data_IF_708790753316
#
_entry.id   IF_708790753316
#
_cell.length_a   1.000
_cell.length_b   1.000
_cell.length_c   1.000
_cell.angle_alpha   90.00
_cell.angle_beta   90.00
_cell.angle_gamma   90.00
#
_symmetry.space_group_name_H-M   'P 1'
#
loop_
_entity.id
_entity.type
_entity.pdbx_description
1 polymer ?
#
# COMPACT_ATOMS: atom_id res chain seq x y z
N UNK A 1 58.52 -2.92 -6.07
CA UNK A 1 58.84 -3.78 -7.02
C UNK A 1 57.96 -4.19 -6.50
N UNK A 2 56.58 -4.68 -7.42
CA UNK A 2 55.53 -5.69 -7.62
C UNK A 2 55.39 -6.49 -6.48
N UNK A 3 54.41 -6.85 -5.57
CA UNK A 3 53.95 -7.73 -5.32
C UNK A 3 52.66 -8.32 -6.06
N UNK A 4 52.91 -9.05 -7.28
CA UNK A 4 51.80 -9.65 -7.99
C UNK A 4 50.70 -10.52 -7.54
N UNK A 5 49.16 -9.96 -6.71
CA UNK A 5 48.59 -10.71 -6.33
C UNK A 5 48.07 -11.64 -7.57
N UNK A 6 48.12 -13.26 -7.48
CA UNK A 6 48.13 -13.84 -8.65
C UNK A 6 46.32 -14.18 -8.58
N UNK A 7 45.35 -13.51 -9.77
CA UNK A 7 43.77 -14.19 -9.84
C UNK A 7 43.84 -15.84 -9.78
N UNK A 8 42.90 -16.18 -8.63
CA UNK A 8 42.01 -16.79 -9.57
C UNK A 8 40.42 -17.10 -8.65
N UNK A 9 39.74 -16.39 -9.69
CA UNK A 9 38.14 -16.46 -9.87
C UNK A 9 37.11 -16.56 -8.64
N UNK A 10 36.09 -16.38 -8.56
CA UNK A 10 34.47 -16.63 -8.23
C UNK A 10 33.59 -15.43 -9.08
N UNK A 11 33.60 -15.39 -10.22
CA UNK A 11 32.10 -14.81 -11.04
C UNK A 11 31.12 -15.54 -10.31
N UNK A 12 29.75 -14.73 -10.16
CA UNK A 12 28.53 -15.35 -9.52
C UNK A 12 28.69 -15.67 -8.74
N UNK A 13 28.31 -14.42 -7.39
CA UNK A 13 26.54 -14.09 -6.69
C UNK A 13 26.19 -12.96 -7.12
N UNK A 14 25.10 -13.13 -7.53
CA UNK A 14 24.35 -11.99 -8.00
C UNK A 14 24.02 -11.03 -6.95
N UNK A 15 24.55 -9.53 -7.24
CA UNK A 15 24.16 -8.69 -5.71
C UNK A 15 22.81 -8.85 -6.02
N UNK A 16 22.33 -9.20 -4.71
CA UNK A 16 20.63 -8.09 -4.07
C UNK A 16 21.20 -7.32 -4.01
N UNK A 17 20.91 -6.19 -4.77
CA UNK A 17 21.14 -4.51 -4.08
C UNK A 17 19.91 -4.60 -3.09
N UNK A 18 21.06 -4.15 -1.86
CA UNK A 18 19.97 -3.57 -0.73
C UNK A 18 19.42 -2.33 -0.97
N UNK A 19 18.42 -2.43 -1.56
CA UNK A 19 17.35 -0.82 -1.65
C UNK A 19 17.39 -0.59 -0.42
N UNK A 20 18.43 0.21 0.25
CA UNK A 20 18.17 1.39 1.27
C UNK A 20 17.26 2.40 0.69
N UNK A 21 15.61 2.25 1.12
CA UNK A 21 15.23 3.70 1.44
C UNK A 21 14.56 4.23 -0.04
N UNK A 22 14.23 3.80 -1.10
CA UNK A 22 14.30 4.41 -2.13
C UNK A 22 12.38 3.93 -2.11
N UNK A 23 11.45 4.94 -2.11
CA UNK A 23 9.89 5.03 -2.95
C UNK A 23 9.98 4.54 -3.82
N UNK A 24 8.38 3.49 -3.26
CA UNK A 24 7.88 2.76 -4.77
C UNK A 24 7.81 4.14 -5.64
N UNK A 25 7.56 3.37 -7.28
CA UNK A 25 7.08 4.40 -8.07
C UNK A 25 5.39 4.57 -7.26
N UNK A 26 4.96 5.69 -7.47
CA UNK A 26 3.81 5.24 -7.15
C UNK A 26 3.08 6.24 -8.62
N UNK A 27 2.05 5.57 -9.41
CA UNK A 27 1.30 5.96 -10.69
C UNK A 27 0.42 7.01 -9.98
N UNK A 28 0.53 8.25 -9.71
CA UNK A 28 -0.08 9.43 -9.57
C UNK A 28 -2.04 9.26 -10.06
N UNK A 29 -2.53 10.29 -9.47
CA UNK A 29 -4.33 10.20 -10.23
C UNK A 29 -4.02 10.71 -11.32
N UNK A 30 -3.33 11.23 -11.59
CA UNK A 30 -3.28 11.55 -13.29
C UNK A 30 -2.77 10.55 -14.36
N UNK A 31 -1.76 9.51 -13.58
CA UNK A 31 -1.37 8.85 -14.62
C UNK A 31 -2.66 7.77 -14.23
N UNK A 32 -3.54 7.21 -13.52
CA UNK A 32 -4.56 5.87 -13.49
C UNK A 32 -5.33 6.86 -13.95
N UNK A 33 -5.70 8.08 -14.52
CA UNK A 33 -6.90 8.63 -14.83
C UNK A 33 -8.04 8.84 -13.48
N UNK A 34 -7.76 9.39 -12.68
CA UNK A 34 -8.77 9.95 -11.36
C UNK A 34 -10.11 10.46 -11.89
N UNK A 35 -11.00 10.76 -11.95
CA UNK A 35 -11.59 11.24 -11.54
C UNK A 35 -11.78 12.01 -10.17
N UNK A 36 -12.36 13.82 -10.74
CA UNK A 36 -11.94 14.39 -9.15
C UNK A 36 -13.03 14.35 -7.96
N UNK A 37 -11.84 14.17 -6.94
CA UNK A 37 -12.93 14.16 -6.18
C UNK A 37 -13.72 15.41 -5.71
N UNK A 38 -15.15 14.91 -4.41
CA UNK A 38 -16.47 15.59 -4.77
C UNK A 38 -16.20 16.68 -3.47
N UNK A 39 -15.44 16.69 -2.53
CA UNK A 39 -14.58 17.31 -1.94
C UNK A 39 -13.18 16.89 -1.05
N UNK A 40 -12.26 17.56 -0.37
CA UNK A 40 -11.15 17.19 -0.13
C UNK A 40 -10.92 17.37 1.56
N UNK A 41 -10.66 16.73 2.43
CA UNK A 41 -10.16 17.32 3.78
C UNK A 41 -9.07 16.39 4.00
N UNK A 42 -8.26 17.65 4.68
CA UNK A 42 -7.04 17.22 5.12
C UNK A 42 -6.26 16.83 6.06
N UNK A 43 -5.34 16.15 6.31
CA UNK A 43 -4.84 15.78 7.55
C UNK A 43 -4.00 16.69 8.65
N UNK A 44 -4.69 16.94 9.86
CA UNK A 44 -4.27 18.13 10.84
C UNK A 44 -2.91 18.04 11.18
N UNK A 45 -2.87 16.36 11.36
CA UNK A 45 -1.85 15.76 12.28
C UNK A 45 -1.08 14.77 11.92
N UNK A 46 0.12 14.65 11.55
CA UNK A 46 1.30 14.37 11.06
C UNK A 46 2.36 14.26 11.16
N UNK A 47 3.62 13.36 11.87
CA UNK A 47 2.98 12.18 11.09
C UNK A 47 1.69 11.37 11.63
N UNK A 48 1.19 10.74 10.93
CA UNK A 48 0.28 9.30 11.29
C UNK A 48 0.28 8.42 12.21
N UNK A 49 0.22 8.02 13.37
CA UNK A 49 0.27 6.95 14.35
C UNK A 49 0.18 5.65 13.86
N UNK A 50 -0.74 5.32 12.67
CA UNK A 50 -1.24 4.03 12.58
C UNK A 50 -1.43 3.77 10.75
N UNK A 51 -1.19 2.95 10.16
CA UNK A 51 -1.10 1.99 8.85
C UNK A 51 -1.88 1.21 8.84
N UNK A 52 -2.79 0.90 7.90
CA UNK A 52 -3.67 -0.13 7.83
C UNK A 52 -4.06 -0.96 6.95
N UNK A 53 -3.90 -1.86 6.77
CA UNK A 53 -3.71 -2.91 5.82
C UNK A 53 -5.41 -3.29 5.04
N UNK A 54 -5.23 -3.25 4.45
CA UNK A 54 -6.93 -3.44 3.71
C UNK A 54 -6.46 -4.85 2.30
N UNK A 55 -7.69 -5.24 2.43
CA UNK A 55 -7.95 -6.18 0.60
C UNK A 55 -8.93 -5.12 -0.20
N UNK A 56 -9.28 -5.32 -1.11
CA UNK A 56 -10.40 -4.87 -1.69
C UNK A 56 -11.54 -5.45 -1.75
N UNK A 57 -11.38 -7.26 -1.64
CA UNK A 57 -12.46 -8.28 -1.65
C UNK A 57 -12.96 -8.19 -3.27
N UNK A 58 -12.13 -7.62 -4.28
CA UNK A 58 -12.46 -7.54 -5.27
C UNK A 58 -11.54 -8.64 -6.18
N UNK A 59 -11.78 -8.07 -7.77
CA UNK A 59 -10.51 -8.68 -8.89
C UNK A 59 -8.95 -8.40 -8.25
N UNK A 60 -8.44 -9.34 -8.94
CA UNK A 60 -7.02 -9.01 -8.33
C UNK A 60 -6.87 -8.71 -10.05
N UNK A 61 -5.27 -7.91 -9.89
CA UNK A 61 -4.66 -7.49 -11.53
C UNK A 61 -3.15 -7.93 -11.46
N UNK A 62 -2.86 -8.02 -12.86
CA UNK A 62 -1.08 -8.45 -12.64
C UNK A 62 -0.33 -7.68 -14.04
N UNK A 63 -1.14 -6.72 -14.47
CA UNK A 63 -0.53 -5.58 -15.31
C UNK A 63 -0.78 -4.43 -15.11
N UNK A 64 -0.44 -3.03 -15.69
CA UNK A 64 -0.65 -1.38 -15.27
C UNK A 64 -1.80 -1.72 -15.76
N UNK A 65 -2.31 -1.59 -17.33
CA UNK A 65 -3.76 -1.55 -17.91
C UNK A 65 -4.87 -1.91 -16.68
N UNK A 66 -4.57 -3.52 -17.02
CA UNK A 66 -6.02 -4.30 -15.96
C UNK A 66 -5.74 -3.75 -13.58
N UNK A 67 -4.97 -3.07 -13.96
CA UNK A 67 -5.05 -2.43 -12.56
C UNK A 67 -5.51 -1.09 -12.39
N UNK A 68 -5.04 -0.59 -13.27
CA UNK A 68 -5.63 1.10 -13.64
C UNK A 68 -7.37 0.90 -13.56
N UNK A 69 -7.52 -0.23 -14.43
CA UNK A 69 -9.56 -0.25 -14.35
C UNK A 69 -9.70 -1.02 -13.49
N UNK A 70 -8.84 -1.75 -12.58
CA UNK A 70 -9.59 -2.22 -11.34
C UNK A 70 -9.52 -1.12 -10.23
N UNK A 71 -8.90 -0.16 -10.29
CA UNK A 71 -8.43 1.12 -9.35
C UNK A 71 -9.25 2.19 -9.36
N UNK A 72 -9.78 2.28 -11.16
CA UNK A 72 -10.82 3.21 -11.39
C UNK A 72 -12.27 2.82 -11.11
N UNK A 73 -12.14 1.15 -10.78
CA UNK A 73 -13.50 0.73 -10.79
C UNK A 73 -14.01 0.51 -8.91
N UNK A 74 -12.67 0.50 -7.94
CA UNK A 74 -13.12 1.12 -6.90
C UNK A 74 -13.35 2.64 -6.69
N UNK A 75 -12.99 3.75 -7.12
CA UNK A 75 -13.50 4.97 -7.37
C UNK A 75 -14.47 5.09 -7.80
N UNK A 76 -15.19 4.69 -8.44
CA UNK A 76 -16.65 4.56 -9.04
C UNK A 76 -17.64 4.05 -7.99
N UNK A 77 -17.18 2.68 -8.03
CA UNK A 77 -18.14 2.34 -6.58
C UNK A 77 -18.16 3.12 -5.42
N UNK A 78 -16.71 3.39 -5.16
CA UNK A 78 -17.09 3.98 -3.45
C UNK A 78 -17.58 5.45 -3.83
N UNK A 79 -17.78 6.27 -4.82
CA UNK A 79 -18.30 7.66 -5.23
C UNK A 79 -20.01 7.57 -5.58
N UNK A 80 -20.02 6.39 -6.70
CA UNK A 80 -21.21 6.45 -7.12
C UNK A 80 -22.44 5.43 -6.15
N UNK A 81 -21.89 4.39 -5.66
CA UNK A 81 -23.06 3.36 -4.87
C UNK A 81 -23.07 4.22 -3.18
N UNK A 82 -21.64 3.93 -2.81
CA UNK A 82 -21.44 4.51 -1.75
C UNK A 82 -21.64 5.83 -1.08
N UNK A 83 -21.46 6.70 -2.49
CA UNK A 83 -21.90 8.14 -2.11
C UNK A 83 -20.53 8.73 -1.75
N UNK A 84 -19.11 8.52 -1.38
CA UNK A 84 -18.09 9.21 -0.56
C UNK A 84 -17.97 10.15 -1.62
N UNK A 85 -16.79 10.74 -1.32
CA UNK A 85 -15.89 11.95 -1.74
C UNK A 85 -14.89 11.64 -2.72
N UNK A 86 -14.32 10.28 -2.45
CA UNK A 86 -13.20 9.70 -3.83
C UNK A 86 -13.25 8.46 -3.31
N UNK A 87 -12.32 7.77 -3.88
CA UNK A 87 -11.84 6.21 -3.10
C UNK A 87 -11.52 6.14 -2.04
N UNK A 88 -11.75 5.50 -1.14
CA UNK A 88 -11.95 5.24 0.17
C UNK A 88 -10.02 5.54 0.40
N UNK A 89 -9.66 4.43 -0.26
CA UNK A 89 -8.14 4.46 0.30
C UNK A 89 -6.66 5.48 0.22
N UNK A 90 -6.04 5.01 1.00
CA UNK A 90 -4.58 6.19 0.83
C UNK A 90 -4.03 5.79 -0.42
N UNK A 91 -3.60 4.51 -0.31
CA UNK A 91 -3.30 4.23 -1.73
C UNK A 91 -3.50 2.90 -2.05
N UNK A 92 -3.34 2.28 -3.32
CA UNK A 92 -4.10 0.55 -4.02
C UNK A 92 -3.02 0.19 -4.34
N UNK A 93 -2.33 -0.98 -4.05
CA UNK A 93 -0.74 -1.91 -4.29
C UNK A 93 -1.80 -2.68 -5.58
N UNK A 94 -1.17 -3.09 -6.87
CA UNK A 94 -1.82 -3.87 -7.52
C UNK A 94 -1.11 -5.40 -7.42
N UNK A 95 -1.69 -6.68 -7.90
CA UNK A 95 -0.51 -7.64 -8.18
C UNK A 95 0.55 -7.17 -9.23
N UNK A 96 0.36 -6.12 -10.36
CA UNK A 96 1.52 -5.94 -10.70
C UNK A 96 2.80 -5.28 -9.90
N UNK A 97 2.44 -5.04 -8.68
CA UNK A 97 3.87 -4.05 -7.78
C UNK A 97 3.39 -2.74 -7.72
N UNK A 98 2.78 -1.82 -8.71
CA UNK A 98 2.89 -0.79 -8.98
C UNK A 98 1.81 -0.60 -7.57
N UNK A 99 2.09 1.27 -6.98
CA UNK A 99 1.69 1.57 -6.23
C UNK A 99 0.60 2.54 -6.75
N UNK A 100 -0.53 2.97 -6.60
CA UNK A 100 -1.78 3.62 -7.12
C UNK A 100 -2.46 4.84 -6.51
N UNK A 101 -1.80 5.62 -6.87
CA UNK A 101 -2.36 7.03 -5.65
C UNK A 101 -3.84 7.20 -5.50
N UNK A 102 -4.66 6.86 -4.38
CA UNK A 102 -6.06 7.13 -4.08
C UNK A 102 -6.11 8.35 -3.42
N UNK A 103 -6.46 8.40 -2.15
CA UNK A 103 -6.28 9.68 -1.44
C UNK A 103 -4.88 10.22 -0.98
N UNK A 104 -4.13 9.57 -1.36
CA UNK A 104 -2.63 10.11 -1.03
C UNK A 104 -2.08 10.46 0.49
N UNK A 105 -0.78 11.05 0.73
CA UNK A 105 0.08 11.43 2.28
C UNK A 105 -1.18 11.95 2.82
N UNK A 106 -1.87 12.78 2.40
CA UNK A 106 -2.14 14.47 3.15
C UNK A 106 -3.44 14.34 3.43
N UNK A 107 -4.57 13.45 2.87
CA UNK A 107 -6.01 13.64 3.10
C UNK A 107 -6.58 12.39 3.57
N UNK A 108 -7.74 13.13 4.61
CA UNK A 108 -8.60 12.14 5.13
C UNK A 108 -9.04 10.93 4.50
N UNK A 109 -8.95 9.69 4.47
CA UNK A 109 -9.66 8.22 4.22
C UNK A 109 -11.04 8.26 3.95
N UNK A 110 -11.48 7.48 3.77
CA UNK A 110 -12.40 6.50 4.16
C UNK A 110 -12.50 5.09 4.07
N UNK A 111 -11.67 4.93 4.88
CA UNK A 111 -11.02 3.27 4.77
C UNK A 111 -11.10 2.70 6.17
N UNK A 112 -11.00 3.01 7.07
CA UNK A 112 -11.08 2.55 8.48
C UNK A 112 -12.14 3.34 9.17
N UNK A 113 -13.23 2.87 9.43
CA UNK A 113 -14.11 4.09 10.09
C UNK A 113 -13.85 4.19 11.76
N UNK A 114 -14.04 5.52 12.24
CA UNK A 114 -13.64 6.00 13.28
C UNK A 114 -12.03 6.23 13.27
N UNK A 115 -11.23 6.00 12.51
CA UNK A 115 -9.50 5.99 12.45
C UNK A 115 -9.17 6.67 11.24
N UNK A 116 -10.01 7.26 10.33
CA UNK A 116 -9.47 7.58 9.02
C UNK A 116 -8.85 8.74 9.43
N UNK A 117 -9.10 9.90 10.27
CA UNK A 117 -8.58 10.86 10.59
C UNK A 117 -6.90 11.08 11.62
N UNK A 118 -6.41 9.48 11.71
CA UNK A 118 -5.32 9.23 12.31
C UNK A 118 -4.56 8.44 11.63
N UNK A 119 -4.71 7.70 10.70
CA UNK A 119 -4.05 6.52 9.97
C UNK A 119 -4.06 6.52 8.25
N UNK A 120 -3.20 6.41 7.86
CA UNK A 120 -3.56 6.00 6.29
C UNK A 120 -4.10 4.24 5.86
N UNK A 121 -4.73 4.46 4.79
CA UNK A 121 -5.52 3.01 4.17
C UNK A 121 -4.51 2.49 3.00
N UNK A 122 -3.74 1.69 3.06
CA UNK A 122 -3.32 0.52 2.15
C UNK A 122 -3.84 -0.30 1.62
N UNK A 123 -4.48 -0.81 0.65
CA UNK A 123 -5.39 -1.49 0.36
C UNK A 123 -4.34 -2.93 -0.95
N UNK A 124 -4.27 -3.69 -0.43
CA UNK A 124 -4.17 -4.63 -1.53
C UNK A 124 -4.83 -5.52 -2.75
N UNK A 125 -4.91 -4.77 -3.51
CA UNK A 125 -5.91 -5.15 -5.08
C UNK A 125 -6.07 -6.84 -4.97
N UNK A 126 -7.18 -7.37 -4.59
CA UNK A 126 -7.48 -8.45 -4.52
C UNK A 126 -8.44 -9.34 -3.36
N UNK A 127 -8.56 -9.97 -3.28
CA UNK A 127 -9.28 -10.86 -2.30
C UNK A 127 -8.72 -12.64 -1.84
N UNK A 128 -7.72 -11.91 -0.48
CA UNK A 128 -7.01 -13.03 -0.05
C UNK A 128 -7.23 -13.64 1.13
N UNK A 129 -8.68 -13.80 1.30
CA UNK A 129 -9.36 -14.62 1.94
C UNK A 129 -8.79 -16.50 2.35
N UNK A 130 -8.38 -16.93 1.00
CA UNK A 130 -7.81 -18.31 1.05
C UNK A 130 -6.95 -18.37 0.39
N UNK A 131 -5.48 -17.53 -0.12
CA UNK A 131 -4.41 -17.49 -0.29
C UNK A 131 -3.98 -16.05 -0.35
N UNK A 132 -2.67 -15.91 -0.22
CA UNK A 132 -2.19 -14.80 0.19
C UNK A 132 -1.51 -13.85 -1.16
N UNK A 133 -1.48 -12.34 -1.44
CA UNK A 133 -1.15 -12.03 -2.09
C UNK A 133 0.19 -12.15 -3.22
N UNK A 134 0.65 -11.70 -4.27
CA UNK A 134 1.94 -11.91 -4.47
C UNK A 134 2.82 -11.34 -4.12
N UNK A 135 3.94 -11.90 -3.60
CA UNK A 135 5.26 -11.16 -3.12
C UNK A 135 5.89 -9.97 -3.35
N UNK A 136 5.18 -9.62 -4.49
CA UNK A 136 6.04 -8.40 -5.27
C UNK A 136 4.90 -7.30 -4.49
N UNK A 137 3.68 -7.72 -4.33
CA UNK A 137 2.41 -6.75 -3.98
C UNK A 137 2.58 -6.30 -2.46
N UNK A 138 3.09 -7.65 -1.66
CA UNK A 138 3.38 -7.55 -0.13
C UNK A 138 4.65 -6.46 0.07
N UNK A 139 5.58 -6.91 -0.78
CA UNK A 139 6.86 -6.04 -0.34
C UNK A 139 6.75 -4.45 -0.67
N UNK A 140 5.95 -4.26 -1.78
CA UNK A 140 5.79 -2.88 -2.38
C UNK A 140 4.83 -2.15 -1.13
N UNK A 141 3.92 -3.43 -0.69
CA UNK A 141 3.12 -2.08 0.42
C UNK A 141 4.11 -1.78 1.65
N UNK A 142 5.00 -2.56 2.22
CA UNK A 142 6.20 -2.27 3.03
C UNK A 142 6.85 -1.51 2.66
N UNK A 143 7.66 -1.78 1.54
CA UNK A 143 8.43 -0.11 0.89
C UNK A 143 7.40 1.25 0.66
N UNK A 144 6.27 0.96 0.48
CA UNK A 144 5.21 1.97 0.68
C UNK A 144 5.76 2.65 1.92
N UNK A 145 4.87 1.73 3.26
CA UNK A 145 5.12 2.39 4.36
C UNK A 145 6.51 3.18 5.13
N UNK A 146 7.48 2.45 4.76
CA UNK A 146 8.79 2.82 5.10
C UNK A 146 8.84 3.92 4.08
N UNK A 147 8.91 4.18 2.94
CA UNK A 147 8.70 5.61 2.18
C UNK A 147 7.87 6.79 3.18
N UNK A 148 6.47 6.09 3.68
CA UNK A 148 6.33 7.12 4.03
C UNK A 148 6.64 7.71 5.78
N UNK A 149 7.32 6.91 6.03
CA UNK A 149 7.82 7.24 7.37
C UNK A 149 9.13 7.76 7.24
N UNK A 150 9.84 7.82 5.94
CA UNK A 150 11.20 8.38 5.83
C UNK A 150 10.68 10.00 5.19
N UNK A 151 9.41 10.32 4.78
CA UNK A 151 8.76 11.43 4.39
C UNK A 151 8.16 12.00 5.65
N UNK A 152 8.30 11.51 6.74
CA UNK A 152 7.68 12.05 8.15
C UNK A 152 5.95 11.97 7.96
N UNK A 153 5.51 11.29 6.95
CA UNK A 153 4.01 11.27 7.25
C UNK A 153 2.99 9.73 8.02
N UNK A 154 4.29 9.25 8.14
CA UNK A 154 3.80 8.01 9.03
C UNK A 154 5.24 8.03 10.25
N UNK A 155 4.53 8.37 11.04
CA UNK A 155 5.55 8.15 12.42
C UNK A 155 6.53 6.92 12.72
N UNK A 156 7.65 6.80 12.82
CA UNK A 156 8.84 6.48 13.19
C UNK A 156 8.54 4.58 13.92
N UNK A 157 7.76 5.04 14.98
CA UNK A 157 7.27 4.27 15.91
C UNK A 157 5.17 3.93 15.65
N UNK A 158 5.29 3.44 14.29
CA UNK A 158 3.93 3.86 14.09
C UNK A 158 3.34 2.69 14.53
N UNK A 159 1.96 2.04 14.67
CA UNK A 159 1.15 0.79 14.40
C UNK A 159 0.73 0.43 13.55
N UNK A 160 0.84 -0.69 12.91
CA UNK A 160 0.48 -1.56 11.64
C UNK A 160 -1.05 -2.34 12.11
N UNK A 161 -1.94 -2.24 11.90
CA UNK A 161 -3.51 -3.19 12.30
C UNK A 161 -3.55 -3.38 10.32
N UNK A 162 -4.30 -4.47 10.89
CA UNK A 162 -5.63 -4.76 9.34
C UNK A 162 -6.86 -4.11 9.68
N UNK A 163 -7.85 -4.06 9.02
CA UNK A 163 -8.93 -3.39 9.12
C UNK A 163 -9.78 -4.25 9.98
N UNK A 164 -10.16 -5.44 10.25
CA UNK A 164 -10.86 -5.89 11.41
C UNK A 164 -9.92 -6.18 12.68
N UNK A 165 -8.90 -5.64 13.28
CA UNK A 165 -8.29 -5.06 14.33
C UNK A 165 -9.44 -3.81 14.55
N UNK A 166 -9.77 -2.97 13.80
CA UNK A 166 -10.19 -1.84 14.02
C UNK A 166 -11.63 -1.94 14.08
N UNK A 167 -12.08 -2.45 13.18
CA UNK A 167 -13.71 -2.98 13.03
C UNK A 167 -14.15 -4.27 12.56
N UNK A 168 -14.09 -4.79 13.80
CA UNK A 168 -14.78 -6.19 13.44
C UNK A 168 -15.58 -7.10 12.94
N UNK A 169 -16.53 -6.34 12.41
CA UNK A 169 -17.83 -6.61 11.54
C UNK A 169 -17.08 -6.72 10.06
N UNK A 170 -16.08 -6.60 9.49
CA UNK A 170 -15.35 -6.87 8.63
C UNK A 170 -14.70 -8.25 8.54
N UNK A 171 -14.66 -8.64 7.12
CA UNK A 171 -13.97 -9.87 7.14
C UNK A 171 -12.17 -8.94 6.73
N UNK A 172 -11.79 -7.79 6.53
CA UNK A 172 -10.48 -7.34 5.97
C UNK A 172 -9.80 -7.52 6.36
N UNK A 173 -8.65 -7.75 6.21
CA UNK A 173 -7.91 -7.49 4.63
C UNK A 173 -8.03 -9.16 4.04
N UNK A 174 -8.60 -10.36 5.15
CA UNK A 174 -8.18 -11.51 4.53
C UNK A 174 -7.98 -12.01 5.09
N UNK A 175 -8.46 -13.49 5.59
CA UNK A 175 -7.29 -14.46 6.41
C UNK A 175 -6.14 -14.49 5.96
N UNK A 176 -5.95 -14.65 4.71
CA UNK A 176 -4.37 -15.24 4.75
C UNK A 176 -3.74 -13.91 4.22
N UNK A 177 -3.99 -12.99 4.12
CA UNK A 177 -3.35 -11.61 4.52
C UNK A 177 -3.14 -11.23 5.77
N UNK A 178 -4.49 -11.40 6.61
CA UNK A 178 -4.22 -11.25 8.36
C UNK A 178 -3.48 -11.50 8.65
N UNK A 179 -3.18 -12.96 8.67
CA UNK A 179 -2.21 -14.07 8.96
C UNK A 179 -0.95 -13.21 8.87
N UNK A 180 -0.75 -13.16 7.83
CA UNK A 180 1.38 -12.86 6.85
C UNK A 180 1.14 -11.68 7.75
N UNK A 181 0.17 -10.28 7.83
CA UNK A 181 0.74 -9.14 8.74
C UNK A 181 1.14 -9.13 10.32
N UNK A 182 0.37 -9.88 10.40
CA UNK A 182 0.51 -10.26 12.15
C UNK A 182 1.88 -10.70 12.32
N UNK A 183 2.64 -10.95 11.18
CA UNK A 183 4.29 -10.98 11.10
C UNK A 183 5.40 -9.98 10.97
N UNK A 184 4.53 -8.69 10.38
CA UNK A 184 5.13 -7.66 9.95
C UNK A 184 5.70 -6.73 11.05
N UNK A 185 6.81 -6.24 10.93
CA UNK A 185 7.13 -5.50 11.86
C UNK A 185 5.90 -4.41 12.57
N UNK A 186 5.87 -3.93 13.16
CA UNK A 186 4.86 -2.54 13.60
C UNK A 186 3.41 -3.02 14.03
N UNK A 187 2.96 -4.47 13.58
CA UNK A 187 2.24 -5.21 14.19
C UNK A 187 1.89 -5.13 15.69
#
# INVERSE_FOLDING_TARGET
>A
MDHKIRKKNLDKIGAYEVYEGACPKIISRGEWGARPSKSIEYLTNQPVPFAFIHHSAGTECFDQPSCIAVVQGYQNFHMDERGWDDIGYSYVIGGDGSVYEGRGWDRVGAHTLHYNYVGLGFCLAGNFMTHLPPTIQMDTAKELIDCGVTQGKIASNYTLRGHRDMVPTTDCPGDQLYAEINTWAHY
#
